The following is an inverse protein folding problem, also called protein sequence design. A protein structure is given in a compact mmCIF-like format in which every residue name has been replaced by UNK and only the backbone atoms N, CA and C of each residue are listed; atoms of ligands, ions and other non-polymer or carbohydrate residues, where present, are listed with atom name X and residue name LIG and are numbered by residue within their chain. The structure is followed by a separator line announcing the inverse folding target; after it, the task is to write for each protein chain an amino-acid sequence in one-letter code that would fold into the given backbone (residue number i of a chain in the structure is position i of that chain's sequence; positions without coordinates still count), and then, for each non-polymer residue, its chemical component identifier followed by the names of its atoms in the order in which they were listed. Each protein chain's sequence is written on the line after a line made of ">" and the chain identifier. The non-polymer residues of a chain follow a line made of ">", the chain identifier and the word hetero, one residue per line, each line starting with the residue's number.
data_IF_347661989032
#
_entry.id   IF_347661989032
#
_cell.length_a   1.000
_cell.length_b   1.000
_cell.length_c   1.000
_cell.angle_alpha   90.00
_cell.angle_beta   90.00
_cell.angle_gamma   90.00
#
_symmetry.space_group_name_H-M   'P 1'
#
loop_
_entity.id
_entity.type
_entity.pdbx_description
1 polymer ?
#
# COMPACT_ATOMS: atom_id res chain seq x y z
N UNK A 1 0.24 -22.45 16.16
CA UNK A 1 -0.32 -21.06 16.89
C UNK A 1 0.61 -20.69 17.52
N UNK A 2 1.23 -19.36 16.33
CA UNK A 2 2.22 -18.43 16.59
C UNK A 2 2.54 -17.08 15.46
N UNK A 3 1.49 -17.45 14.73
CA UNK A 3 1.42 -16.13 13.32
C UNK A 3 0.80 -14.83 13.72
N UNK A 4 -0.19 -15.00 14.56
CA UNK A 4 -1.36 -13.63 14.38
C UNK A 4 -0.50 -12.45 15.06
N UNK A 5 0.01 -12.73 15.92
CA UNK A 5 0.75 -11.35 17.15
C UNK A 5 1.94 -10.72 16.62
N UNK A 6 2.61 -10.86 15.20
CA UNK A 6 3.22 -10.37 14.49
C UNK A 6 3.25 -10.13 13.05
N UNK A 7 2.09 -10.36 12.51
CA UNK A 7 1.81 -10.26 11.48
C UNK A 7 1.41 -8.59 10.67
N UNK A 8 2.02 -7.66 12.05
CA UNK A 8 1.78 -6.57 12.02
C UNK A 8 2.00 -5.39 10.94
N UNK A 9 2.61 -5.77 9.62
CA UNK A 9 3.65 -5.07 8.72
C UNK A 9 3.18 -5.62 7.24
N UNK A 10 2.95 -4.22 7.01
CA UNK A 10 3.17 -3.76 5.68
C UNK A 10 2.11 -4.58 4.08
N UNK A 11 0.36 -4.36 4.88
CA UNK A 11 -0.42 -4.28 3.43
C UNK A 11 -1.00 -3.03 3.28
N UNK A 12 -0.47 -1.98 2.27
CA UNK A 12 -0.89 -0.93 2.19
C UNK A 12 -1.97 -0.31 1.71
N UNK A 13 -3.09 -0.05 1.65
CA UNK A 13 -4.03 0.83 1.10
C UNK A 13 -3.29 1.92 -0.51
N UNK A 14 -4.22 1.59 -1.24
CA UNK A 14 -3.66 2.25 -2.29
C UNK A 14 -3.78 3.66 -2.81
N UNK A 15 -1.97 4.14 -2.76
CA UNK A 15 -2.11 5.67 -2.59
C UNK A 15 -0.18 5.97 -3.10
N UNK A 16 0.01 5.30 -4.28
CA UNK A 16 1.18 5.42 -4.69
C UNK A 16 1.69 6.20 -5.42
N UNK A 17 2.11 7.69 -4.53
CA UNK A 17 3.41 8.12 -4.86
C UNK A 17 3.78 8.61 -3.77
N UNK A 18 2.71 8.23 -2.53
CA UNK A 18 3.46 7.96 -1.40
C UNK A 18 3.50 6.55 -1.05
N UNK A 19 3.33 5.68 -1.36
CA UNK A 19 3.33 3.82 -0.82
C UNK A 19 4.28 3.31 -1.79
N UNK A 20 5.31 4.15 -2.66
CA UNK A 20 6.46 3.28 -2.83
C UNK A 20 7.60 4.07 -1.75
N UNK A 21 7.27 4.70 -0.87
CA UNK A 21 8.14 5.54 -0.32
C UNK A 21 7.77 5.36 1.64
N UNK A 22 6.62 4.97 1.21
CA UNK A 22 5.54 4.96 2.74
C UNK A 22 5.79 3.73 2.90
N UNK A 23 6.34 2.72 2.90
CA UNK A 23 6.01 1.14 2.96
C UNK A 23 5.81 0.73 4.48
N UNK A 24 4.68 0.70 4.92
CA UNK A 24 3.85 0.33 6.44
C UNK A 24 3.30 1.38 7.06
N UNK A 25 2.91 2.46 6.55
CA UNK A 25 2.41 3.89 6.98
C UNK A 25 0.73 3.67 7.05
N UNK A 26 0.13 2.86 7.08
CA UNK A 26 -1.00 2.47 6.34
C UNK A 26 -1.90 0.89 7.42
N UNK A 27 -2.77 1.33 7.69
CA UNK A 27 -3.29 0.03 8.84
C UNK A 27 -3.78 -1.00 7.18
N UNK A 28 -3.59 -2.09 7.19
CA UNK A 28 -4.06 -3.45 6.71
C UNK A 28 -5.54 -3.56 7.68
N UNK A 29 -6.35 -2.61 5.94
CA UNK A 29 -7.36 -2.78 6.32
C UNK A 29 -8.28 -4.42 6.68
N UNK A 30 -7.26 -5.30 5.71
CA UNK A 30 -7.59 -7.10 6.14
C UNK A 30 -7.47 -7.21 7.87
N UNK A 31 -6.34 -6.82 8.13
CA UNK A 31 -5.83 -7.02 9.38
C UNK A 31 -7.00 -6.94 10.33
N UNK A 32 -7.85 -5.36 10.01
CA UNK A 32 -9.02 -5.19 11.22
C UNK A 32 -9.74 -5.93 11.10
N UNK A 33 -10.08 -6.44 9.82
CA UNK A 33 -11.66 -7.41 9.40
C UNK A 33 -11.20 -8.40 10.32
N UNK A 34 -10.30 -9.00 10.21
CA UNK A 34 -9.76 -10.47 10.88
C UNK A 34 -9.55 -11.07 12.31
N UNK A 35 -9.66 -9.56 13.29
CA UNK A 35 -9.91 -9.16 14.74
C UNK A 35 -8.63 -9.67 15.64
N UNK A 36 -7.32 -9.56 15.16
CA UNK A 36 -6.38 -9.40 16.03
C UNK A 36 -5.85 -8.64 16.83
N UNK A 37 -5.34 -8.64 17.61
CA UNK A 37 -4.99 -7.28 18.60
C UNK A 37 -4.59 -5.97 18.22
N UNK A 38 -5.46 -5.37 18.68
CA UNK A 38 -5.15 -3.96 17.84
C UNK A 38 -4.50 -2.70 18.80
N UNK A 39 -3.04 -2.73 18.51
CA UNK A 39 -2.29 -1.49 19.40
C UNK A 39 -2.21 -0.20 18.47
N UNK A 40 -2.66 0.60 19.23
CA UNK A 40 -2.77 2.23 18.42
C UNK A 40 -3.95 2.41 18.04
N UNK A 41 -4.92 2.02 18.44
CA UNK A 41 -6.40 1.74 18.05
C UNK A 41 -6.74 2.50 19.61
N UNK A 42 -7.45 3.56 19.52
CA UNK A 42 -8.50 4.23 21.22
C UNK A 42 -9.61 3.60 21.29
N UNK A 43 -10.39 3.29 20.09
CA UNK A 43 -11.61 3.04 20.53
C UNK A 43 -11.94 2.11 18.76
N UNK A 44 -12.83 0.90 19.37
CA UNK A 44 -13.65 -0.09 18.21
C UNK A 44 -15.13 0.56 18.74
N UNK A 45 -15.53 1.33 18.01
CA UNK A 45 -16.72 2.21 18.07
C UNK A 45 -18.24 1.13 17.66
N UNK A 46 -17.61 0.18 16.96
CA UNK A 46 -19.43 -1.31 16.61
C UNK A 46 -17.91 -1.64 16.08
N UNK A 47 -18.49 -3.14 16.62
CA UNK A 47 -18.49 -4.63 15.57
C UNK A 47 -19.99 -4.99 15.56
N UNK A 48 -20.67 -4.91 14.43
CA UNK A 48 -21.40 -6.26 14.21
C UNK A 48 -21.01 -6.77 12.37
N UNK A 49 -21.29 -7.41 12.54
CA UNK A 49 -20.80 -8.76 11.39
C UNK A 49 -20.65 -7.65 9.59
N UNK A 50 -21.23 -6.51 9.87
CA UNK A 50 -21.06 -5.84 8.42
C UNK A 50 -20.45 -4.49 8.75
N UNK A 51 -20.02 -3.90 9.96
CA UNK A 51 -19.58 -2.58 10.44
C UNK A 51 -18.63 -2.47 11.54
N UNK A 52 -17.57 -2.35 11.03
CA UNK A 52 -16.38 -1.98 11.73
C UNK A 52 -15.82 -0.44 11.64
N UNK A 53 -16.08 0.34 12.72
CA UNK A 53 -15.28 1.66 12.93
C UNK A 53 -13.99 1.41 13.92
N UNK A 54 -13.33 2.14 13.50
CA UNK A 54 -11.66 2.23 14.43
C UNK A 54 -11.35 3.72 14.12
N UNK A 55 -11.26 4.45 15.64
CA UNK A 55 -10.24 5.36 15.92
C UNK A 55 -8.81 5.26 15.67
N UNK A 56 -7.90 5.97 15.35
CA UNK A 56 -6.55 5.77 15.89
C UNK A 56 -6.30 7.37 16.64
N UNK A 57 -5.40 7.27 17.99
CA UNK A 57 -4.53 8.41 18.64
C UNK A 57 -3.44 8.23 18.96
N UNK A 58 -3.04 7.35 18.21
CA UNK A 58 -1.24 7.04 18.76
C UNK A 58 -0.35 6.23 17.88
N UNK A 59 1.02 5.46 18.93
CA UNK A 59 1.50 4.58 18.37
C UNK A 59 1.08 3.26 17.72
N UNK A 60 1.52 2.32 16.92
CA UNK A 60 1.48 1.17 16.22
C UNK A 60 2.37 0.19 17.50
N UNK A 61 1.59 -1.47 17.36
CA UNK A 61 2.70 -2.18 18.29
C UNK A 61 3.63 -1.46 18.40
N UNK A 62 4.06 -1.53 17.37
CA UNK A 62 6.32 -1.75 17.35
C UNK A 62 6.50 -0.22 17.17
N UNK A 63 5.83 0.65 17.57
CA UNK A 63 6.67 2.47 18.12
C UNK A 63 7.48 2.74 16.26
N UNK A 64 6.97 2.22 15.41
CA UNK A 64 7.42 2.41 13.95
C UNK A 64 6.50 4.51 13.07
N UNK A 65 5.23 3.57 13.96
CA UNK A 65 4.24 4.90 13.02
C UNK A 65 3.43 5.30 14.33
N UNK A 66 2.97 6.71 14.45
CA UNK A 66 2.10 7.44 15.04
C UNK A 66 0.93 7.85 14.28
N UNK A 67 -0.75 6.96 14.37
CA UNK A 67 -1.76 7.18 13.39
C UNK A 67 -2.81 7.98 14.28
N UNK A 68 -3.49 9.07 13.79
CA UNK A 68 -4.79 9.93 14.27
C UNK A 68 -5.76 9.48 12.96
N UNK A 69 -7.11 10.24 13.50
CA UNK A 69 -8.10 10.24 12.96
C UNK A 69 -9.08 8.69 12.75
N UNK A 70 -9.72 8.85 11.67
CA UNK A 70 -10.75 7.25 11.90
C UNK A 70 -10.66 6.81 10.56
N UNK A 71 -10.39 5.12 10.23
CA UNK A 71 -11.47 4.38 9.52
C UNK A 71 -12.11 3.60 9.44
N UNK A 72 -13.19 3.80 8.81
CA UNK A 72 -15.17 3.38 9.02
C UNK A 72 -15.06 2.10 8.06
N UNK A 73 -15.91 0.93 8.10
CA UNK A 73 -15.51 -0.47 7.00
C UNK A 73 -17.10 -0.83 7.48
N UNK A 74 -17.48 -0.82 5.78
CA UNK A 74 -18.94 -1.60 5.60
C UNK A 74 -18.51 -2.73 4.71
N UNK A 75 -19.44 -3.60 4.82
CA UNK A 75 -20.13 -4.85 4.26
C UNK A 75 -20.95 -4.49 3.27
N UNK A 76 -20.76 -3.95 2.09
CA UNK A 76 -21.31 -3.23 1.21
C UNK A 76 -22.01 -4.29 -0.13
N UNK A 77 -21.70 -5.61 -0.16
CA UNK A 77 -21.49 -6.68 -0.82
C UNK A 77 -21.62 -8.04 -0.30
N UNK A 78 -22.07 -8.79 -0.11
CA UNK A 78 -21.83 -10.64 0.57
C UNK A 78 -22.24 -10.43 1.60
N UNK A 79 -22.39 -11.98 2.00
CA UNK A 79 -22.68 -11.65 3.56
C UNK A 79 -21.75 -11.88 4.93
N UNK A 80 -20.44 -12.20 4.23
CA UNK A 80 -19.47 -12.44 5.28
C UNK A 80 -18.17 -11.66 4.18
N UNK A 81 -16.76 -11.20 4.94
CA UNK A 81 -15.79 -10.94 4.08
C UNK A 81 -15.78 -11.66 3.19
N UNK A 82 -15.33 -12.92 4.23
CA UNK A 82 -14.69 -13.96 3.14
C UNK A 82 -15.20 -14.85 1.82
N UNK A 83 -16.59 -14.33 1.79
CA UNK A 83 -17.27 -14.67 0.46
C UNK A 83 -16.54 -14.27 -0.89
N UNK A 84 -16.73 -15.04 -1.73
CA UNK A 84 -16.47 -14.51 -2.98
C UNK A 84 -17.36 -13.53 -3.57
N UNK A 85 -16.39 -12.35 -3.81
CA UNK A 85 -17.07 -11.43 -4.53
C UNK A 85 -17.34 -10.45 -3.27
N UNK A 86 -17.81 -10.60 -2.01
CA UNK A 86 -17.52 -9.58 -1.15
C UNK A 86 -17.04 -8.47 -1.62
N UNK A 87 -17.76 -7.30 -1.06
CA UNK A 87 -16.73 -5.58 -1.19
C UNK A 87 -17.18 -5.01 0.08
N UNK A 88 -16.18 -4.43 0.86
CA UNK A 88 -16.31 -3.33 1.63
C UNK A 88 -16.26 -2.07 1.10
N UNK A 89 -16.74 -1.03 1.92
CA UNK A 89 -16.15 0.25 1.30
C UNK A 89 -15.72 0.64 2.98
N UNK A 90 -14.39 1.21 2.65
CA UNK A 90 -13.85 1.71 3.50
C UNK A 90 -13.33 3.58 3.71
N UNK A 91 -13.67 3.95 4.71
CA UNK A 91 -13.86 5.24 4.39
C UNK A 91 -13.09 5.48 5.60
N UNK A 92 -12.19 6.73 4.82
CA UNK A 92 -11.03 7.35 5.77
C UNK A 92 -11.38 8.99 6.00
N UNK A 93 -11.40 9.31 7.76
CA UNK A 93 -11.80 10.45 7.91
C UNK A 93 -10.61 11.16 8.78
N UNK A 94 -9.97 12.10 8.06
CA UNK A 94 -8.50 12.38 8.58
C UNK A 94 -7.97 11.62 8.91
N UNK A 95 -7.58 10.30 8.41
CA UNK A 95 -6.55 9.50 8.79
C UNK A 95 -5.10 9.58 8.57
N UNK A 96 -4.69 10.23 9.78
CA UNK A 96 -2.88 10.94 9.27
C UNK A 96 -2.23 9.57 10.14
N UNK A 97 -1.13 8.85 9.35
CA UNK A 97 -0.03 8.18 9.75
C UNK A 97 1.02 9.15 9.52
N UNK A 98 1.88 8.80 10.66
CA UNK A 98 3.47 9.76 10.49
C UNK A 98 4.39 8.80 11.23
N UNK A 99 5.87 8.72 10.39
CA UNK A 99 6.92 7.74 11.08
C UNK A 99 7.15 8.34 12.59
N UNK A 100 7.41 7.75 13.30
CA UNK A 100 8.06 8.25 14.40
C UNK A 100 9.81 8.68 14.49
N UNK A 101 10.48 8.01 13.59
CA UNK A 101 12.08 8.32 13.18
C UNK A 101 11.88 9.58 12.21
N UNK A 102 11.29 10.54 12.24
CA UNK A 102 12.30 11.33 11.27
C UNK A 102 13.42 11.86 11.06
N UNK A 103 13.86 10.60 10.27
CA UNK A 103 15.69 11.24 10.07
C UNK A 103 15.17 12.59 8.50
N UNK A 104 16.01 13.54 8.97
CA UNK A 104 15.94 14.66 8.13
C UNK A 104 16.64 14.59 6.94
N UNK A 105 17.55 13.31 6.52
CA UNK A 105 18.10 12.90 5.71
C UNK A 105 17.32 12.20 4.43
N UNK A 106 16.57 12.02 4.84
CA UNK A 106 15.47 10.62 4.12
C UNK A 106 14.65 11.75 3.23
N UNK A 107 14.49 12.25 1.91
CA UNK A 107 13.60 12.71 0.71
C UNK A 107 12.33 12.39 0.76
N UNK A 108 12.44 11.17 1.32
CA UNK A 108 10.76 10.60 1.83
C UNK A 108 9.63 11.60 2.64
N UNK A 109 7.97 11.45 2.65
CA UNK A 109 7.51 11.91 3.39
C UNK A 109 7.49 11.46 4.70
N UNK A 110 7.32 12.16 5.44
CA UNK A 110 7.38 11.75 7.12
C UNK A 110 5.88 11.10 7.54
N UNK A 111 5.15 11.98 6.84
CA UNK A 111 3.06 11.99 7.19
C UNK A 111 2.62 11.66 5.85
N UNK A 112 1.66 11.34 5.82
CA UNK A 112 0.55 11.23 5.27
C UNK A 112 -0.74 11.54 5.46
N UNK A 113 -1.95 11.92 5.13
CA UNK A 113 -2.78 12.16 5.57
C UNK A 113 -4.01 12.03 4.67
N UNK A 114 -5.01 10.60 5.22
CA UNK A 114 -5.90 10.35 3.61
C UNK A 114 -7.57 11.13 4.38
N UNK A 115 -8.71 11.15 2.95
CA UNK A 115 -9.62 11.26 3.00
C UNK A 115 -10.33 10.74 2.08
N UNK A 116 -11.42 10.15 2.12
CA UNK A 116 -12.30 9.56 1.01
C UNK A 116 -12.37 7.90 1.39
N UNK A 117 -13.49 7.48 -0.16
CA UNK A 117 -13.97 6.19 -0.17
C UNK A 117 -12.72 5.52 -0.90
N UNK A 118 -12.37 4.33 -0.39
CA UNK A 118 -11.98 2.84 -1.47
C UNK A 118 -12.60 1.53 -0.98
N UNK A 119 -13.15 1.55 -2.01
CA UNK A 119 -13.53 -0.15 -2.35
C UNK A 119 -12.66 -1.59 -2.30
N UNK A 120 -12.66 -2.58 -1.63
CA UNK A 120 -12.11 -3.47 -1.45
C UNK A 120 -13.03 -4.50 -1.84
N UNK A 121 -12.74 -5.12 -3.30
CA UNK A 121 -13.46 -6.80 -3.53
C UNK A 121 -12.77 -7.91 -3.23
N UNK A 122 -13.20 -8.90 -2.31
CA UNK A 122 -12.84 -10.06 -2.78
C UNK A 122 -12.98 -10.83 -3.68
N UNK A 123 -12.02 -11.48 -4.33
CA UNK A 123 -11.57 -12.13 -5.89
C UNK A 123 -12.32 -13.65 -5.50
N UNK A 124 -11.35 -13.86 -4.67
CA UNK A 124 -10.86 -15.25 -4.61
C UNK A 124 -12.06 -16.13 -3.57
N UNK A 125 -12.65 -15.36 -2.35
CA UNK A 125 -13.39 -15.81 -1.06
C UNK A 125 -12.03 -16.03 -0.42
N UNK A 126 -12.30 -16.69 0.83
CA UNK A 126 -11.36 -16.58 1.99
C UNK A 126 -11.07 -15.39 2.38
N UNK A 127 -10.30 -15.57 3.99
CA UNK A 127 -9.74 -14.44 4.40
C UNK A 127 -8.39 -14.34 4.81
N UNK A 128 -7.57 -13.25 5.22
CA UNK A 128 -6.31 -13.47 5.79
C UNK A 128 -5.87 -14.59 7.20
N UNK A 129 -7.09 -15.07 8.01
CA UNK A 129 -6.88 -15.72 8.82
C UNK A 129 -6.54 -17.28 8.44
N UNK A 130 -7.64 -17.41 7.35
CA UNK A 130 -7.55 -18.60 6.89
C UNK A 130 -6.38 -18.52 5.45
N UNK A 131 -5.65 -17.87 5.42
CA UNK A 131 -4.34 -17.54 4.57
C UNK A 131 -3.51 -17.58 5.82
N UNK A 132 -3.23 -17.38 6.59
CA UNK A 132 -1.89 -17.32 7.43
C UNK A 132 -2.12 -18.63 8.50
N UNK A 133 -2.46 -19.15 8.39
CA UNK A 133 -3.02 -20.68 8.77
C UNK A 133 -3.27 -21.69 8.26
N UNK A 134 -2.69 -21.42 6.73
CA UNK A 134 -2.35 -22.35 5.64
C UNK A 134 -3.51 -23.00 5.36
N UNK A 135 -4.77 -22.41 5.36
CA UNK A 135 -5.95 -23.01 5.47
C UNK A 135 -6.38 -23.01 4.03
N UNK A 136 -5.71 -21.56 3.20
CA UNK A 136 -5.60 -21.48 1.76
C UNK A 136 -4.67 -21.34 1.77
N UNK A 137 -4.47 -21.53 -0.07
CA UNK A 137 -2.88 -21.21 -0.35
C UNK A 137 -2.86 -19.59 -1.40
N UNK A 138 -3.89 -19.05 -1.57
CA UNK A 138 -3.83 -18.27 -2.63
C UNK A 138 -5.33 -17.38 -1.81
N UNK A 139 -4.90 -15.46 -2.03
CA UNK A 139 -6.75 -14.85 -2.14
C UNK A 139 -5.73 -13.62 -3.04
N UNK A 140 -7.18 -13.08 -3.80
CA UNK A 140 -7.25 -12.01 -4.86
C UNK A 140 -7.94 -11.31 -4.16
N UNK A 141 -7.50 -9.66 -4.35
CA UNK A 141 -8.40 -8.55 -3.50
C UNK A 141 -7.90 -7.42 -4.52
N UNK A 142 -9.03 -6.47 -5.13
CA UNK A 142 -9.38 -5.33 -5.65
C UNK A 142 -9.54 -4.69 -5.25
N UNK A 143 -8.86 -3.61 -5.47
CA UNK A 143 -8.70 -2.07 -4.73
C UNK A 143 -9.27 -0.70 -5.06
N UNK A 144 -10.21 0.23 -5.36
CA UNK A 144 -10.77 0.78 -5.94
C UNK A 144 -10.72 2.09 -5.03
N UNK A 145 -10.02 3.21 -5.64
CA UNK A 145 -10.07 4.33 -4.69
C UNK A 145 -10.92 5.26 -5.89
N UNK A 146 -11.61 6.18 -5.28
CA UNK A 146 -12.06 7.82 -6.22
C UNK A 146 -11.99 8.95 -5.76
N UNK A 147 -11.38 9.98 -6.34
CA UNK A 147 -11.11 11.26 -5.76
C UNK A 147 -10.83 11.07 -4.50
N UNK A 148 -9.21 10.46 -3.72
CA UNK A 148 -8.98 10.28 -2.65
C UNK A 148 -8.17 11.26 -2.08
N UNK A 149 -8.70 12.12 -1.38
CA UNK A 149 -8.33 13.39 -0.56
C UNK A 149 -6.83 12.94 -0.08
N UNK A 150 -5.58 13.31 -0.36
CA UNK A 150 -4.17 12.94 0.32
C UNK A 150 -3.22 14.37 0.43
N UNK A 151 -2.77 13.80 1.23
CA UNK A 151 -1.68 15.58 1.92
C UNK A 151 -0.50 14.38 2.29
N UNK A 152 0.66 15.17 2.01
CA UNK A 152 1.84 14.81 2.30
C UNK A 152 2.35 15.40 3.30
N UNK A 153 3.04 15.46 3.94
CA UNK A 153 4.02 15.95 5.62
C UNK A 153 2.97 17.66 6.08
N UNK A 154 1.95 17.37 6.04
CA UNK A 154 1.24 17.79 6.51
C UNK A 154 1.42 19.30 6.18
N UNK A 155 1.79 19.10 4.44
CA UNK A 155 1.45 20.64 3.92
C UNK A 155 0.56 21.82 3.71
N UNK A 156 -0.45 20.97 3.63
CA UNK A 156 -1.58 22.22 3.32
C UNK A 156 -2.50 22.15 2.06
N UNK A 157 -1.33 21.18 1.08
CA UNK A 157 -1.53 21.40 -0.06
C UNK A 157 -1.93 19.57 -0.76
N UNK A 158 -3.15 19.16 -0.30
CA UNK A 158 -3.87 18.17 -0.77
C UNK A 158 -3.82 17.67 -2.55
N UNK A 159 -3.92 16.30 -2.34
CA UNK A 159 -3.95 16.11 -4.11
C UNK A 159 -5.37 15.12 -3.75
N UNK A 160 -5.47 15.08 -5.28
CA UNK A 160 -7.07 14.14 -5.66
C UNK A 160 -6.52 13.07 -6.46
N UNK A 161 -6.59 11.90 -6.44
CA UNK A 161 -5.80 10.61 -6.21
C UNK A 161 -7.27 9.59 -6.54
N UNK A 162 -7.52 9.03 -7.61
CA UNK A 162 -7.94 8.14 -7.71
C UNK A 162 -6.83 6.24 -8.18
N UNK A 163 -7.15 5.60 -7.40
CA UNK A 163 -6.46 4.34 -7.85
C UNK A 163 -7.49 2.89 -8.09
N UNK A 164 -6.62 2.46 -8.75
CA UNK A 164 -7.28 0.87 -9.20
C UNK A 164 -6.37 -0.46 -8.89
N UNK A 165 -6.09 -1.24 -8.01
CA UNK A 165 -4.89 -2.26 -7.77
C UNK A 165 -5.35 -3.60 -7.90
N UNK A 166 -4.70 -4.57 -7.84
CA UNK A 166 -4.88 -5.59 -7.82
C UNK A 166 -4.02 -6.43 -6.83
N UNK A 167 -4.11 -6.94 -5.88
CA UNK A 167 -3.74 -8.25 -5.05
C UNK A 167 -3.77 -9.49 -5.51
N UNK A 168 -2.58 -10.31 -5.36
CA UNK A 168 -2.48 -11.72 -5.09
C UNK A 168 -1.34 -11.83 -4.07
N UNK A 169 -2.22 -12.35 -3.03
CA UNK A 169 -1.07 -13.28 -2.07
C UNK A 169 -1.23 -14.62 -2.01
N UNK A 170 -0.19 -15.02 -1.99
CA UNK A 170 0.29 -16.76 -2.36
C UNK A 170 1.20 -17.24 -1.26
N UNK A 171 1.01 -18.79 -0.44
CA UNK A 171 1.36 -19.20 0.41
C UNK A 171 1.72 -20.50 -0.03
N UNK A 172 3.18 -20.70 -0.10
CA UNK A 172 3.27 -22.32 -0.64
C UNK A 172 3.53 -23.44 0.61
N UNK A 173 3.78 -22.80 1.20
CA UNK A 173 3.68 -23.42 2.77
C UNK A 173 5.78 -23.00 3.18
N UNK A 174 6.10 -22.81 2.24
CA UNK A 174 7.79 -22.45 1.83
C UNK A 174 8.64 -20.89 1.99
N UNK A 175 7.04 -20.50 1.55
CA UNK A 175 7.42 -19.07 0.79
C UNK A 175 6.12 -18.10 0.74
N UNK A 176 5.26 -17.12 1.43
CA UNK A 176 4.59 -16.58 1.57
C UNK A 176 5.19 -15.01 0.44
N UNK A 177 4.70 -14.53 -0.66
CA UNK A 177 4.81 -13.48 -1.17
C UNK A 177 3.38 -12.69 -1.89
N UNK A 178 3.33 -11.92 -2.17
CA UNK A 178 1.84 -10.54 -2.60
C UNK A 178 3.04 -9.99 -3.68
N UNK A 179 1.91 -9.84 -5.20
CA UNK A 179 2.24 -9.98 -6.32
C UNK A 179 0.43 -8.44 -6.55
N UNK A 180 1.37 -7.62 -6.91
CA UNK A 180 0.60 -6.13 -6.99
C UNK A 180 0.73 -5.85 -8.47
N UNK A 181 -0.88 -5.60 -8.81
CA UNK A 181 -0.44 -5.23 -10.30
C UNK A 181 -1.44 -4.00 -10.48
N UNK A 182 -0.85 -3.43 -11.62
CA UNK A 182 -2.23 -2.32 -11.85
C UNK A 182 -3.16 -2.99 -12.85
N UNK A 183 -4.82 -2.34 -12.33
CA UNK A 183 -5.89 -2.61 -13.08
C UNK A 183 -6.94 -1.47 -13.70
N UNK A 184 -6.00 -0.49 -13.70
CA UNK A 184 -6.65 0.35 -14.78
C UNK A 184 -6.30 0.26 -16.02
N UNK A 185 -6.81 1.30 -16.66
CA UNK A 185 -7.10 1.86 -18.04
C UNK A 185 -7.49 3.68 -17.92
N UNK A 186 -6.47 4.26 -18.38
CA UNK A 186 -6.94 5.46 -18.27
C UNK A 186 -5.86 6.11 -19.37
N UNK A 187 -6.82 6.96 -19.85
CA UNK A 187 -6.54 7.52 -21.63
C UNK A 187 -5.49 6.36 -22.39
N UNK A 188 -4.52 6.10 -22.89
CA UNK A 188 -3.45 5.03 -23.58
C UNK A 188 -2.66 4.55 -22.57
N UNK A 189 -2.77 4.62 -21.17
CA UNK A 189 -2.39 3.99 -20.22
C UNK A 189 -2.99 2.64 -19.70
N UNK A 190 -2.23 1.52 -19.80
CA UNK A 190 -2.65 -0.08 -19.51
C UNK A 190 -1.88 -0.41 -17.71
N UNK A 191 -2.36 -0.94 -16.91
CA UNK A 191 -1.98 -1.47 -16.03
C UNK A 191 -1.54 -0.04 -15.24
N UNK A 192 -2.53 1.28 -15.14
CA UNK A 192 -2.57 2.28 -14.29
C UNK A 192 -2.92 1.98 -12.90
N UNK A 193 -1.87 1.70 -11.94
CA UNK A 193 -2.37 1.60 -10.25
C UNK A 193 -3.14 2.83 -9.80
N UNK A 194 -2.70 4.32 -10.52
CA UNK A 194 -2.82 5.51 -9.79
C UNK A 194 -3.28 6.62 -10.72
N UNK A 195 -3.86 7.67 -10.65
CA UNK A 195 -4.04 8.95 -11.42
C UNK A 195 -4.60 10.17 -11.01
N UNK A 196 -4.23 10.94 -10.98
CA UNK A 196 -5.01 12.27 -10.55
C UNK A 196 -3.91 13.41 -10.60
N UNK A 197 -4.46 14.83 -10.04
CA UNK A 197 -3.82 15.83 -10.07
C UNK A 197 -2.51 15.39 -8.70
N UNK A 198 -1.82 16.35 -9.25
CA UNK A 198 -0.61 16.74 -8.30
C UNK A 198 -0.68 18.09 -7.39
N UNK A 199 -0.28 18.73 -6.72
CA UNK A 199 -0.33 19.64 -5.86
C UNK A 199 -0.56 20.95 -6.40
N UNK A 200 0.48 21.18 -7.48
CA UNK A 200 0.24 22.25 -8.68
C UNK A 200 -0.86 21.98 -9.86
N UNK A 201 -1.79 21.37 -9.91
CA UNK A 201 -2.77 20.60 -10.26
C UNK A 201 -2.24 20.38 -11.92
N UNK A 202 -1.47 19.49 -11.68
CA UNK A 202 -1.29 18.82 -12.84
C UNK A 202 -0.93 17.23 -12.99
N UNK A 203 -1.58 16.93 -14.67
CA UNK A 203 -2.06 15.40 -14.37
C UNK A 203 -0.78 14.42 -14.27
N UNK A 204 -1.04 13.47 -13.38
CA UNK A 204 0.11 12.16 -13.59
C UNK A 204 -0.32 10.83 -13.10
N UNK A 205 0.03 9.55 -14.12
CA UNK A 205 0.02 8.67 -13.94
C UNK A 205 1.08 7.57 -13.55
N UNK A 206 0.54 6.93 -12.62
CA UNK A 206 1.61 5.53 -12.33
C UNK A 206 0.87 4.59 -13.04
N UNK A 207 1.73 3.42 -13.21
CA UNK A 207 2.06 2.58 -14.07
C UNK A 207 2.52 1.10 -13.43
N UNK A 208 2.31 0.25 -13.19
CA UNK A 208 2.94 -1.21 -13.13
C UNK A 208 3.33 -1.63 -14.41
N UNK A 209 4.83 -1.26 -14.56
CA UNK A 209 4.79 -2.04 -15.84
C UNK A 209 5.29 -3.35 -15.92
N UNK A 210 6.09 -3.79 -14.88
CA UNK A 210 6.31 -4.90 -14.34
C UNK A 210 5.69 -5.78 -13.30
N UNK A 211 4.89 -6.75 -12.83
CA UNK A 211 4.16 -6.70 -11.75
C UNK A 211 5.34 -6.73 -10.14
N UNK A 212 4.60 -5.70 -9.29
CA UNK A 212 5.47 -5.72 -7.59
C UNK A 212 5.50 -6.82 -7.11
N UNK A 213 6.81 -7.69 -6.91
CA UNK A 213 6.26 -8.50 -5.87
C UNK A 213 7.51 -8.74 -4.46
N UNK A 214 6.50 -8.56 -3.64
CA UNK A 214 7.01 -8.65 -2.33
C UNK A 214 6.94 -10.27 -1.42
N UNK A 215 7.99 -10.35 -0.77
CA UNK A 215 7.98 -11.50 0.15
C UNK A 215 8.19 -11.21 1.73
N UNK A 216 8.03 -12.53 2.11
CA UNK A 216 7.84 -12.27 3.52
C UNK A 216 9.22 -12.99 4.11
N UNK A 217 10.48 -12.43 4.27
CA UNK A 217 11.31 -12.38 4.58
C UNK A 217 12.11 -12.47 5.98
N UNK A 218 12.20 -13.30 6.61
CA UNK A 218 12.47 -12.85 8.16
C UNK A 218 11.34 -11.92 8.86
N UNK A 219 10.56 -12.44 8.95
CA UNK A 219 9.38 -11.82 9.05
C UNK A 219 8.46 -10.02 9.16
N UNK A 220 9.55 -10.00 7.64
CA UNK A 220 9.63 -8.45 6.96
C UNK A 220 9.01 -8.43 5.61
N UNK A 221 8.11 -7.87 5.06
CA UNK A 221 7.86 -8.00 3.60
C UNK A 221 8.67 -6.90 2.77
N UNK A 222 9.60 -7.63 2.48
CA UNK A 222 10.92 -7.14 1.04
C UNK A 222 9.91 -6.92 -0.19
N UNK A 223 9.82 -6.03 -0.89
CA UNK A 223 10.24 -5.66 -2.74
C UNK A 223 11.40 -6.12 -3.08
N UNK A 224 10.82 -7.54 -4.09
CA UNK A 224 11.74 -8.14 -4.63
C UNK A 224 12.05 -8.15 -5.74
N UNK A 225 10.88 -7.67 -6.41
CA UNK A 225 10.87 -7.52 -7.86
C UNK A 225 10.01 -6.17 -8.30
N UNK A 226 10.07 -6.27 -9.75
CA UNK A 226 8.92 -5.30 -10.69
C UNK A 226 9.28 -3.73 -11.04
N UNK A 227 8.70 -3.38 -11.87
CA UNK A 227 8.90 -1.99 -11.77
C UNK A 227 7.95 -0.94 -11.69
N UNK A 228 7.86 0.37 -11.73
CA UNK A 228 6.66 1.46 -11.75
C UNK A 228 7.22 2.74 -12.28
N UNK A 229 6.39 2.96 -13.39
CA UNK A 229 6.62 4.48 -13.93
C UNK A 229 5.79 4.97 -13.65
N UNK A 230 6.20 6.23 -13.00
CA UNK A 230 5.25 7.51 -13.36
C UNK A 230 5.66 8.64 -14.43
N UNK A 231 4.34 9.22 -14.92
CA UNK A 231 3.98 9.74 -15.96
C UNK A 231 3.66 10.87 -15.52
N UNK A 232 4.22 12.02 -15.92
CA UNK A 232 3.64 13.60 -16.02
C UNK A 232 3.49 13.96 -17.55
N UNK A 233 2.63 14.97 -17.77
CA UNK A 233 2.32 15.49 -19.34
C UNK A 233 2.87 14.39 -20.32
N UNK A 234 1.94 13.41 -20.08
CA UNK A 234 2.31 12.12 -21.46
C UNK A 234 4.00 11.70 -21.45
N UNK A 235 4.75 12.20 -20.30
CA UNK A 235 5.86 11.63 -20.72
C UNK A 235 6.35 10.82 -19.63
N UNK A 236 6.60 9.54 -19.54
CA UNK A 236 7.76 9.08 -18.54
C UNK A 236 8.73 9.79 -17.87
N UNK A 237 8.13 10.00 -16.42
CA UNK A 237 8.82 10.85 -15.50
C UNK A 237 10.10 10.60 -14.75
N UNK A 238 10.03 9.72 -14.10
CA UNK A 238 10.85 8.18 -13.04
C UNK A 238 10.29 6.91 -13.60
N UNK A 239 11.32 6.47 -13.28
CA UNK A 239 10.45 4.63 -13.10
C UNK A 239 11.54 4.23 -11.54
N UNK A 240 11.06 3.10 -11.12
CA UNK A 240 11.26 2.47 -10.01
C UNK A 240 11.44 1.18 -10.23
N UNK A 241 12.68 0.83 -10.24
CA UNK A 241 12.75 -0.56 -10.23
C UNK A 241 13.15 -1.60 -8.98
N UNK A 242 12.07 -2.34 -8.51
CA UNK A 242 12.80 -2.96 -7.30
C UNK A 242 13.25 -4.17 -7.51
N UNK A 243 13.77 -4.50 -5.77
CA UNK A 243 14.91 -5.79 -6.23
C UNK A 243 16.07 -5.46 -6.55
N UNK A 244 16.96 -4.52 -5.16
CA UNK A 244 18.53 -3.93 -6.04
C UNK A 244 19.59 -4.21 -5.04
N UNK A 245 20.44 -4.53 -5.15
CA UNK A 245 21.95 -4.78 -4.15
C UNK A 245 21.97 -3.18 -4.15
N UNK A 246 23.14 -2.87 -3.09
CA UNK A 246 23.64 -1.47 -2.79
C UNK A 246 24.26 -1.37 -4.28
N UNK A 247 24.49 -1.31 -5.34
CA UNK A 247 25.26 -1.49 -6.27
C UNK A 247 23.90 -0.84 -7.32
N UNK A 248 23.05 -1.27 -7.29
CA UNK A 248 21.70 -0.98 -8.48
C UNK A 248 21.27 -1.95 -9.11
N UNK A 249 22.28 -3.48 -8.68
CA UNK A 249 22.09 -4.69 -9.80
C UNK A 249 20.51 -5.39 -9.23
N UNK A 250 19.88 -6.21 -10.30
CA UNK A 250 18.54 -6.68 -9.68
C UNK A 250 18.86 -7.79 -8.96
N UNK A 251 18.42 -8.19 -8.13
CA UNK A 251 18.25 -9.57 -6.65
C UNK A 251 16.87 -9.81 -6.49
N UNK A 252 16.27 -10.55 -6.74
CA UNK A 252 15.10 -11.20 -6.80
C UNK A 252 14.21 -12.28 -5.59
N UNK A 253 15.08 -11.70 -4.20
CA UNK A 253 15.09 -12.79 -3.15
C UNK A 253 15.23 -11.75 -2.27
N UNK A 254 15.03 -12.42 -1.08
CA UNK A 254 15.26 -11.68 0.34
C UNK A 254 16.74 -11.29 0.80
N UNK A 255 17.79 -10.37 -0.13
CA UNK A 255 18.60 -9.99 -0.11
C UNK A 255 18.73 -8.59 -0.85
N UNK A 256 17.49 -8.33 -1.32
CA UNK A 256 17.02 -6.56 -2.09
C UNK A 256 17.77 -6.31 -0.88
N UNK A 257 18.26 -4.88 -1.46
CA UNK A 257 18.57 -3.81 -0.57
C UNK A 257 17.48 -3.01 -0.69
N UNK A 258 16.70 -2.82 -1.75
CA UNK A 258 15.77 -1.46 -2.05
C UNK A 258 15.83 -1.42 -3.53
N UNK A 259 15.35 -0.31 -3.65
CA UNK A 259 15.14 0.00 -5.13
C UNK A 259 15.67 1.16 -5.55
N UNK A 260 16.18 0.78 -7.13
CA UNK A 260 17.05 1.61 -8.11
C UNK A 260 15.79 2.55 -8.73
N UNK A 261 15.79 4.09 -8.66
CA UNK A 261 15.25 5.07 -9.37
C UNK A 261 15.85 5.55 -10.35
N UNK A 262 15.37 5.61 -11.87
CA UNK A 262 15.92 5.97 -12.81
C UNK A 262 14.70 7.40 -13.32
N UNK A 263 15.46 8.16 -14.00
CA UNK A 263 15.20 9.20 -14.66
C UNK A 263 15.81 10.05 -15.44
N UNK A 264 15.01 10.99 -16.66
CA UNK A 264 15.49 11.92 -17.44
C UNK A 264 15.35 13.12 -16.93
N UNK A 265 16.50 13.87 -16.74
CA UNK A 265 16.33 15.05 -16.48
C UNK A 265 15.71 16.40 -17.57
N UNK A 266 15.71 17.47 -17.46
CA UNK A 266 15.13 18.54 -18.40
C UNK A 266 16.17 18.76 -19.43
N UNK A 267 17.38 17.92 -19.11
CA UNK A 267 18.70 18.22 -20.54
C UNK A 267 18.53 17.24 -20.98
N UNK A 268 17.99 15.99 -20.87
CA UNK A 268 17.81 14.70 -22.08
C UNK A 268 18.65 13.74 -21.51
N UNK A 269 19.65 14.10 -20.21
CA UNK A 269 20.37 13.34 -19.28
C UNK A 269 19.37 12.54 -18.46
N UNK A 270 20.21 10.77 -18.62
CA UNK A 270 19.49 10.14 -17.72
C UNK A 270 20.36 9.81 -16.68
N UNK A 271 19.54 9.62 -15.22
CA UNK A 271 20.21 9.87 -13.70
C UNK A 271 19.67 8.79 -13.29
N UNK A 272 20.46 8.41 -12.05
CA UNK A 272 19.98 7.51 -11.33
C UNK A 272 20.00 7.31 -9.62
N UNK A 273 19.20 7.09 -8.96
CA UNK A 273 19.50 6.59 -7.51
C UNK A 273 19.13 5.67 -7.00
N UNK A 274 19.73 4.76 -6.11
CA UNK A 274 19.67 3.61 -5.44
C UNK A 274 19.50 3.88 -4.00
N UNK A 275 17.80 3.12 -3.51
CA UNK A 275 17.15 3.80 -2.21
C UNK A 275 17.36 2.28 -1.29
N UNK A 276 17.57 2.53 -0.62
CA UNK A 276 17.93 1.38 0.59
C UNK A 276 16.23 1.28 1.55
N UNK A 277 15.99 -0.01 1.84
CA UNK A 277 14.61 -0.23 2.33
C UNK A 277 14.57 0.39 3.53
N UNK A 278 15.95 0.52 4.52
CA UNK A 278 16.34 0.72 5.90
C UNK A 278 17.02 1.51 6.52
N UNK A 279 17.71 2.58 5.10
CA UNK A 279 18.75 3.67 5.67
C UNK A 279 17.98 4.96 5.72
#
# INVERSE_FOLDING_TARGET
>A
MLLSSCLEEDVTPSIADAVSETEGMLVPVEIIISGSDYCGVERIDSIDNTHIKVSFDGSNCIDVYKRYGSIDMYLVNGKDWKDKDAVISVVYSNFLSERNNKREDRKLPSAILINGTELITNLSGGDMDEFDNGTIDFLQRRYVGKNLTVEYNNSGYPRSINTIIMREFINTGDEIQMITNGDGKVDNYENVVEWGLDSEGKEFWNVIEEPIVKKLCNRRWLMVDGIKTKYFRKKAARSKIYGVDENGNEVNDCNSFGFKEEWTNEKGIKKSEIWGYYE
#
